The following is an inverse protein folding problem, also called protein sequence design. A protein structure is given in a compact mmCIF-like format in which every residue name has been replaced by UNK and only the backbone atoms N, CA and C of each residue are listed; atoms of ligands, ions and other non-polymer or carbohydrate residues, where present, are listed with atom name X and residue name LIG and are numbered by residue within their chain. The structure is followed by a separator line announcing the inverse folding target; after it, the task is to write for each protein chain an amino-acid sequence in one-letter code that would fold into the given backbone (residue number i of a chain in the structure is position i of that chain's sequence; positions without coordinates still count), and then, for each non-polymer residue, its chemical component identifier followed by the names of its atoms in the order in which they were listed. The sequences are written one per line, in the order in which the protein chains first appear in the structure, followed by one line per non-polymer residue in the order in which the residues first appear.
data_IF_445604434871
#
_entry.id   IF_445604434871
#
_cell.length_a   1.000
_cell.length_b   1.000
_cell.length_c   1.000
_cell.angle_alpha   90.00
_cell.angle_beta   90.00
_cell.angle_gamma   90.00
#
_symmetry.space_group_name_H-M   'P 1'
#
loop_
_entity.id
_entity.type
_entity.pdbx_description
1 polymer ?
#
# COMPACT_ATOMS: atom_id res chain seq x y z
N UNK A 1 8.80 -17.86 -17.39
CA UNK A 1 9.10 -16.57 -16.95
C UNK A 1 7.96 -16.41 -15.49
N UNK A 2 8.73 -16.18 -14.49
CA UNK A 2 8.56 -16.24 -13.06
C UNK A 2 7.26 -14.62 -13.29
N UNK A 3 6.78 -14.12 -13.29
CA UNK A 3 5.54 -13.00 -13.43
C UNK A 3 5.90 -12.07 -12.12
N UNK A 4 6.69 -10.93 -12.17
CA UNK A 4 7.34 -9.95 -10.99
C UNK A 4 6.05 -9.31 -11.13
N UNK A 5 5.46 -8.86 -10.04
CA UNK A 5 4.88 -8.20 -9.32
C UNK A 5 4.95 -6.59 -8.62
N UNK A 6 6.51 -7.23 -8.31
CA UNK A 6 7.16 -6.18 -7.21
C UNK A 6 8.44 -6.03 -8.31
N UNK A 7 9.10 -5.03 -8.82
CA UNK A 7 10.10 -4.11 -9.40
C UNK A 7 10.99 -3.64 -8.31
N UNK A 8 12.29 -3.75 -8.20
CA UNK A 8 13.39 -3.34 -7.56
C UNK A 8 14.49 -2.64 -7.85
N UNK A 9 14.90 -1.76 -7.84
CA UNK A 9 15.68 -0.25 -8.39
C UNK A 9 16.19 0.09 -6.65
N UNK A 10 16.98 0.73 -7.42
CA UNK A 10 18.13 1.75 -6.47
C UNK A 10 18.60 3.25 -6.93
N UNK A 11 19.23 3.77 -6.09
CA UNK A 11 19.61 4.75 -6.77
C UNK A 11 20.61 5.36 -5.45
N UNK A 12 21.85 4.81 -4.80
CA UNK A 12 22.74 4.71 -4.10
C UNK A 12 21.92 3.93 -3.01
N UNK A 13 22.03 4.22 -1.43
CA UNK A 13 21.32 3.46 -0.59
C UNK A 13 19.46 4.01 -0.18
N UNK A 14 19.16 4.38 -1.69
CA UNK A 14 17.78 4.70 -1.67
C UNK A 14 17.26 3.77 -2.31
N UNK A 15 16.61 2.44 -2.46
CA UNK A 15 15.82 1.48 -2.71
C UNK A 15 14.27 1.95 -3.42
N UNK A 16 14.06 1.48 -4.40
CA UNK A 16 13.01 2.00 -4.50
C UNK A 16 12.01 0.08 -4.85
N UNK A 17 11.18 0.14 -4.59
CA UNK A 17 9.75 -1.36 -4.65
C UNK A 17 8.45 -0.23 -5.35
N UNK A 18 8.25 -0.87 -6.71
CA UNK A 18 7.63 -0.31 -7.48
C UNK A 18 6.56 -1.89 -7.32
N UNK A 19 5.33 -1.16 -7.60
CA UNK A 19 4.15 -1.91 -7.67
C UNK A 19 3.89 -2.21 -9.26
N UNK A 20 3.90 -3.40 -9.68
CA UNK A 20 3.66 -3.22 -11.20
C UNK A 20 2.61 -4.22 -11.32
N UNK A 21 1.75 -4.30 -10.80
CA UNK A 21 0.17 -5.59 -11.50
C UNK A 21 -0.64 -4.46 -11.93
N UNK A 22 -0.21 -4.26 -12.96
CA UNK A 22 -1.13 -3.09 -13.66
C UNK A 22 -2.74 -4.12 -14.32
N UNK A 23 -3.80 -3.13 -14.80
CA UNK A 23 -4.07 -1.57 -14.71
C UNK A 23 -3.63 -0.83 -13.83
N UNK A 24 -4.30 -1.01 -12.41
CA UNK A 24 -5.01 -0.17 -11.03
C UNK A 24 -3.92 -1.39 -9.96
N UNK A 25 -2.34 -1.65 -10.20
CA UNK A 25 -1.90 -2.07 -9.06
C UNK A 25 -2.50 -2.58 -7.96
N UNK A 26 -3.68 -3.49 -7.71
CA UNK A 26 -4.09 -4.35 -6.82
C UNK A 26 -3.16 -5.07 -6.30
N UNK A 27 -3.38 -5.20 -4.69
CA UNK A 27 -2.79 -5.78 -3.61
C UNK A 27 -2.56 -7.39 -3.94
N UNK A 28 -2.62 -7.71 -4.92
CA UNK A 28 -3.11 -9.40 -5.02
C UNK A 28 -2.05 -10.31 -4.20
N UNK A 29 -1.69 -11.64 -4.08
CA UNK A 29 -0.84 -12.21 -3.10
C UNK A 29 0.75 -12.10 -3.52
N UNK A 30 0.91 -12.13 -5.40
CA UNK A 30 1.94 -12.25 -5.92
C UNK A 30 2.71 -10.49 -5.12
N UNK A 31 2.24 -9.83 -5.29
CA UNK A 31 2.37 -8.26 -4.88
C UNK A 31 2.89 -8.01 -3.63
N UNK A 32 1.52 -8.86 -2.79
CA UNK A 32 2.04 -9.05 -1.27
C UNK A 32 3.34 -9.59 -1.38
N UNK A 33 3.92 -11.16 -1.85
CA UNK A 33 4.85 -11.39 -1.64
C UNK A 33 5.70 -11.03 -2.30
N UNK A 34 5.70 -10.30 -3.49
CA UNK A 34 6.80 -9.12 -3.55
C UNK A 34 7.36 -8.05 -2.86
N UNK A 35 5.97 -7.62 -2.04
CA UNK A 35 6.47 -6.37 -1.42
C UNK A 35 7.42 -6.71 -0.01
N UNK A 36 6.69 -7.63 0.49
CA UNK A 36 7.01 -8.46 1.77
C UNK A 36 8.68 -9.43 1.23
N UNK A 37 9.03 -9.83 0.97
CA UNK A 37 10.50 -10.16 0.54
C UNK A 37 11.17 -8.89 -0.55
N UNK A 38 10.84 -8.18 -1.18
CA UNK A 38 11.44 -7.07 -1.25
C UNK A 38 11.64 -6.05 -0.09
N UNK A 39 11.24 -5.93 0.63
CA UNK A 39 11.53 -5.03 1.81
C UNK A 39 12.70 -5.93 2.88
N UNK A 40 12.85 -7.35 2.78
CA UNK A 40 13.55 -7.95 3.32
C UNK A 40 14.84 -7.73 2.91
N UNK A 41 14.98 -7.73 1.23
CA UNK A 41 15.93 -8.01 0.21
C UNK A 41 16.64 -6.32 0.47
N UNK A 42 15.58 -5.39 0.61
CA UNK A 42 16.64 -4.02 0.56
C UNK A 42 16.92 -3.62 2.32
N UNK A 43 16.64 -4.44 2.98
CA UNK A 43 17.36 -4.37 4.60
C UNK A 43 18.95 -4.92 4.29
N UNK A 44 18.36 -6.50 3.80
CA UNK A 44 19.76 -7.03 3.84
C UNK A 44 21.14 -6.32 2.82
N UNK A 45 20.73 -5.68 1.96
CA UNK A 45 21.40 -4.72 0.59
C UNK A 45 21.76 -3.46 1.45
N UNK A 46 21.67 -3.27 2.59
CA UNK A 46 21.93 -1.73 3.10
C UNK A 46 21.01 -0.96 3.20
N UNK A 47 20.06 -1.30 2.63
CA UNK A 47 19.24 0.03 1.89
C UNK A 47 19.02 1.20 3.89
N UNK A 48 18.99 2.59 3.11
CA UNK A 48 19.16 3.77 4.31
C UNK A 48 17.78 4.28 4.04
N UNK A 49 16.74 4.05 2.84
CA UNK A 49 15.66 4.21 3.34
C UNK A 49 14.89 3.47 1.88
N UNK A 50 13.64 3.28 1.80
CA UNK A 50 12.85 2.71 1.12
C UNK A 50 11.37 3.09 0.59
N UNK A 51 11.76 3.31 -0.62
CA UNK A 51 10.50 4.07 -1.25
C UNK A 51 9.53 3.27 -1.80
N UNK A 52 8.17 3.20 -1.39
CA UNK A 52 7.00 2.51 -2.47
C UNK A 52 6.40 3.22 -3.59
N UNK A 53 6.31 3.37 -4.92
CA UNK A 53 5.38 3.09 -5.24
C UNK A 53 4.80 2.23 -6.36
N UNK A 54 3.79 2.97 -6.91
CA UNK A 54 3.02 2.21 -8.36
C UNK A 54 3.67 2.82 -9.37
N UNK A 55 3.65 1.17 -10.70
CA UNK A 55 3.55 1.71 -12.09
C UNK A 55 2.50 2.12 -12.73
N UNK A 56 2.73 2.89 -13.79
CA UNK A 56 1.95 3.02 -14.69
C UNK A 56 0.84 4.66 -14.02
N UNK A 57 -0.60 4.57 -13.84
CA UNK A 57 -1.27 5.57 -13.61
C UNK A 57 -1.83 6.03 -12.24
N UNK A 58 -1.41 5.12 -11.49
CA UNK A 58 -1.70 5.27 -9.55
C UNK A 58 -0.78 4.09 -8.81
N UNK A 59 -0.97 4.39 -8.19
CA UNK A 59 -0.56 3.91 -6.17
C UNK A 59 -0.92 2.55 -6.34
N UNK A 60 -1.96 2.58 -6.13
CA UNK A 60 -3.07 1.14 -6.05
C UNK A 60 -4.23 1.53 -5.53
N UNK A 61 -5.26 0.51 -6.39
CA UNK A 61 -6.89 0.48 -6.03
C UNK A 61 -7.12 -0.66 -4.78
N UNK A 62 -6.29 -1.24 -4.19
CA UNK A 62 -6.49 -1.97 -3.02
C UNK A 62 -6.41 -3.07 -2.90
N UNK A 63 -6.88 -4.01 -2.20
CA UNK A 63 -7.50 -5.41 -1.91
C UNK A 63 -7.59 -6.12 -3.56
N UNK A 64 -7.43 -7.50 -4.17
CA UNK A 64 -7.88 -8.05 -5.18
C UNK A 64 -8.86 -8.35 -5.06
N UNK A 65 -10.15 -7.90 -5.05
CA UNK A 65 -11.40 -8.47 -4.92
C UNK A 65 -11.67 -10.18 -5.43
N UNK A 66 -11.01 -10.64 -6.53
CA UNK A 66 -11.25 -12.14 -6.89
C UNK A 66 -10.58 -12.98 -5.86
N UNK A 67 -10.07 -12.79 -4.92
CA UNK A 67 -9.32 -13.63 -4.01
C UNK A 67 -10.00 -13.44 -3.00
N UNK A 68 -11.12 -12.52 -2.69
CA UNK A 68 -12.07 -12.89 -1.19
C UNK A 68 -12.66 -13.97 -1.14
N UNK A 69 -13.10 -14.51 -2.14
CA UNK A 69 -13.92 -16.36 -2.09
C UNK A 69 -13.05 -17.51 -2.50
N UNK A 70 -11.52 -17.03 -2.29
CA UNK A 70 -10.14 -17.83 -1.83
C UNK A 70 -10.01 -18.18 -0.86
N UNK A 71 -9.42 -19.13 -0.30
CA UNK A 71 -8.45 -19.49 0.56
C UNK A 71 -7.35 -18.22 0.64
N UNK A 72 -7.08 -17.75 1.51
CA UNK A 72 -6.37 -17.22 2.03
C UNK A 72 -4.79 -17.18 1.69
N UNK A 73 -3.87 -16.59 0.94
CA UNK A 73 -2.67 -16.68 1.10
C UNK A 73 -1.45 -16.18 1.40
N UNK A 74 -0.92 -16.77 2.41
CA UNK A 74 0.20 -15.77 3.09
C UNK A 74 1.11 -14.79 1.48
N UNK A 75 1.97 -13.89 2.19
CA UNK A 75 1.24 -13.18 3.29
C UNK A 75 0.28 -12.31 3.29
N UNK A 76 -0.26 -11.90 4.11
CA UNK A 76 -1.80 -11.10 4.77
C UNK A 76 -1.34 -9.69 4.17
N UNK A 77 -2.44 -8.81 4.19
CA UNK A 77 -2.05 -7.44 4.20
C UNK A 77 -1.16 -6.59 5.29
N UNK A 78 -1.75 -7.28 6.19
CA UNK A 78 -1.26 -7.07 7.66
C UNK A 78 0.44 -7.44 7.96
N UNK A 79 0.16 -8.60 7.64
CA UNK A 79 2.27 -8.93 7.48
C UNK A 79 2.73 -8.43 6.90
N UNK A 80 2.58 -7.68 5.60
CA UNK A 80 3.25 -6.93 4.68
C UNK A 80 3.35 -5.22 5.66
N UNK A 81 2.14 -4.91 6.07
CA UNK A 81 1.94 -3.71 6.89
C UNK A 81 3.04 -3.81 8.27
N UNK A 82 3.22 -4.97 9.19
CA UNK A 82 3.89 -5.32 9.73
C UNK A 82 5.68 -5.32 9.42
N UNK A 83 5.96 -5.62 8.45
CA UNK A 83 7.45 -6.06 7.79
C UNK A 83 7.33 -3.89 7.54
N UNK A 84 6.33 -3.29 7.14
CA UNK A 84 6.50 -1.82 6.89
C UNK A 84 6.91 -1.47 7.95
N UNK A 85 5.86 -1.23 9.06
CA UNK A 85 6.06 -0.49 10.49
C UNK A 85 7.42 -0.84 11.42
N UNK A 86 7.64 -1.97 10.98
CA UNK A 86 8.78 -2.70 11.75
C UNK A 86 10.45 -2.48 11.42
N UNK A 87 10.04 -1.88 9.95
CA UNK A 87 11.31 -1.47 9.06
C UNK A 87 12.20 -0.76 10.29
N UNK A 88 13.30 -1.26 9.77
CA UNK A 88 14.52 -0.60 10.78
C UNK A 88 15.27 0.89 9.93
N UNK A 89 14.49 0.69 9.29
CA UNK A 89 14.91 2.15 7.71
C UNK A 89 13.60 2.69 7.73
N UNK A 90 13.57 4.22 7.10
CA UNK A 90 12.60 4.60 6.90
C UNK A 90 11.58 3.66 5.33
N UNK A 91 10.24 3.77 5.42
CA UNK A 91 9.67 3.39 4.50
C UNK A 91 8.91 4.47 3.92
N UNK A 92 8.80 5.10 2.82
CA UNK A 92 8.08 6.64 2.46
C UNK A 92 7.13 5.97 0.89
N UNK A 93 5.90 5.86 1.64
CA UNK A 93 4.93 5.94 0.08
C UNK A 93 5.22 7.08 -0.93
N UNK A 94 5.53 7.13 -1.98
CA UNK A 94 5.28 7.88 -3.26
C UNK A 94 3.69 7.63 -3.79
N UNK A 95 3.34 8.69 -3.62
CA UNK A 95 1.36 8.58 -4.37
C UNK A 95 0.86 9.16 -5.51
N UNK A 96 1.38 8.64 -6.83
CA UNK A 96 0.30 9.36 -7.46
C UNK A 96 -0.71 8.96 -7.77
N UNK A 97 -1.74 9.51 -8.72
CA UNK A 97 -3.26 9.03 -8.97
C UNK A 97 -4.29 8.78 -8.06
N UNK A 98 -3.96 7.15 -7.82
CA UNK A 98 -5.09 6.96 -6.49
C UNK A 98 -4.49 6.50 -6.15
N UNK A 99 -4.65 5.98 -4.36
CA UNK A 99 -4.30 4.69 -3.61
C UNK A 99 -5.66 4.77 -2.60
N UNK A 100 -6.57 3.93 -3.07
CA UNK A 100 -8.09 3.48 -2.87
C UNK A 100 -7.96 2.17 -1.81
N UNK A 101 -8.66 2.33 -0.50
CA UNK A 101 -8.79 0.76 0.18
C UNK A 101 -7.54 0.41 0.80
N UNK A 102 -7.34 -0.71 0.69
CA UNK A 102 -6.15 -1.19 0.40
C UNK A 102 -4.68 -0.70 0.65
N UNK A 103 -4.97 -0.08 -0.89
CA UNK A 103 -3.96 0.86 -1.20
C UNK A 103 -3.62 2.03 -0.65
N UNK A 104 -4.59 2.49 0.08
CA UNK A 104 -4.34 3.47 1.15
C UNK A 104 -3.90 2.99 2.22
N UNK A 105 -4.62 2.02 2.84
CA UNK A 105 -4.04 1.23 3.97
C UNK A 105 -2.46 1.15 4.24
N UNK A 106 -1.76 0.56 2.79
CA UNK A 106 -0.18 0.36 2.41
C UNK A 106 0.37 1.41 2.71
N UNK A 107 -0.38 3.09 2.12
CA UNK A 107 0.67 4.20 2.26
C UNK A 107 0.03 4.59 3.25
N UNK A 108 -0.79 4.28 4.48
CA UNK A 108 -0.78 4.29 5.76
C UNK A 108 0.14 3.45 6.50
N UNK A 109 0.34 2.59 6.37
CA UNK A 109 1.22 1.90 7.26
C UNK A 109 2.97 2.23 6.56
N UNK A 110 3.03 2.76 6.03
CA UNK A 110 4.65 3.31 5.48
C UNK A 110 4.35 4.43 6.64
N UNK A 111 6.24 4.76 6.96
CA UNK A 111 6.75 5.68 7.62
C UNK A 111 6.42 7.13 7.39
N UNK A 112 6.69 7.63 6.35
CA UNK A 112 5.99 8.66 5.49
C UNK A 112 5.07 8.74 4.07
N UNK A 113 4.44 9.73 3.79
CA UNK A 113 4.17 9.94 2.35
C UNK A 113 4.13 11.24 1.98
N UNK A 114 4.25 10.83 0.71
CA UNK A 114 4.53 12.13 -0.52
C UNK A 114 3.26 12.00 -1.57
N UNK A 115 2.48 12.57 -1.89
CA UNK A 115 1.33 12.95 -2.81
C UNK A 115 1.62 13.63 -3.76
N UNK A 116 1.54 13.17 -5.18
CA UNK A 116 1.09 14.55 -6.09
C UNK A 116 -0.08 14.99 -5.46
N UNK A 117 -0.09 16.85 -5.96
CA UNK A 117 -1.00 17.17 -5.70
C UNK A 117 -2.64 16.94 -6.73
N UNK A 118 -2.51 16.08 -7.50
CA UNK A 118 -3.55 15.53 -8.24
C UNK A 118 -4.23 13.77 -7.46
N UNK A 119 -3.27 13.46 -6.50
CA UNK A 119 -3.57 12.20 -6.45
C UNK A 119 -4.83 11.96 -5.44
N UNK A 120 -5.68 10.81 -6.01
CA UNK A 120 -7.05 10.80 -5.17
C UNK A 120 -6.91 9.84 -3.83
N UNK A 121 -6.75 9.98 -2.33
CA UNK A 121 -6.84 9.23 -1.49
C UNK A 121 -8.64 8.57 -0.95
N UNK A 122 -8.54 7.76 -0.20
CA UNK A 122 -9.87 6.83 0.15
C UNK A 122 -10.25 5.36 0.66
N UNK A 123 -10.89 5.50 1.52
CA UNK A 123 -11.16 4.28 1.60
C UNK A 123 -12.53 3.77 1.64
N UNK A 124 -12.73 3.31 0.13
CA UNK A 124 -14.21 3.30 -0.27
C UNK A 124 -14.95 1.88 0.11
N UNK A 125 -14.13 1.16 1.16
CA UNK A 125 -14.88 -0.20 1.18
C UNK A 125 -16.58 -0.14 1.60
N UNK A 126 -17.06 1.10 2.13
CA UNK A 126 -18.37 0.56 2.29
C UNK A 126 -19.13 0.68 1.25
N UNK A 127 -18.87 1.38 0.16
CA UNK A 127 -19.90 1.22 -1.18
C UNK A 127 -19.82 0.23 -1.85
N UNK A 128 -18.85 -1.52 -1.02
CA UNK A 128 -19.07 -3.08 -1.44
C UNK A 128 -19.49 -3.31 -0.33
N UNK A 129 -20.13 -2.87 0.55
CA UNK A 129 -20.27 -3.60 1.57
C UNK A 129 -19.19 -3.88 2.72
N UNK A 130 -18.16 -3.49 2.81
CA UNK A 130 -17.37 -3.72 3.88
C UNK A 130 -17.08 -2.64 4.36
N UNK A 131 -15.85 -2.74 6.00
CA UNK A 131 -14.91 -1.70 6.57
C UNK A 131 -13.36 -2.00 6.06
N UNK A 132 -12.87 -0.97 6.11
CA UNK A 132 -11.22 -1.29 5.99
C UNK A 132 -10.77 -1.97 6.95
N UNK A 133 -10.46 -2.92 6.36
CA UNK A 133 -9.96 -4.67 7.43
C UNK A 133 -8.22 -4.03 7.79
N UNK A 134 -7.36 -3.55 7.38
CA UNK A 134 -6.05 -3.61 6.82
C UNK A 134 -5.69 -2.71 7.76
N UNK A 135 -6.19 -1.63 8.33
CA UNK A 135 -6.04 -0.63 9.79
C UNK A 135 -6.05 0.64 9.39
N UNK A 136 -7.07 0.77 8.15
CA UNK A 136 -7.32 2.35 7.51
C UNK A 136 -8.27 2.80 8.78
N UNK A 137 -9.39 2.20 9.47
CA UNK A 137 -9.92 2.99 10.72
C UNK A 137 -9.00 3.01 12.22
N UNK A 138 -7.53 2.29 12.44
CA UNK A 138 -7.10 2.65 13.29
C UNK A 138 -5.57 4.18 12.92
N UNK A 139 -5.21 4.08 11.51
CA UNK A 139 -3.68 4.74 11.23
C UNK A 139 -4.88 6.00 10.63
N UNK A 140 -6.03 6.02 9.88
CA UNK A 140 -6.05 7.34 9.08
C UNK A 140 -6.52 8.51 10.33
N UNK A 141 -7.44 8.03 11.47
CA UNK A 141 -7.50 9.29 12.74
C UNK A 141 -6.52 9.31 13.25
N UNK A 142 -5.62 9.01 13.69
CA UNK A 142 -4.46 9.11 14.31
C UNK A 142 -3.66 10.46 13.24
N UNK A 143 -3.79 10.49 11.51
CA UNK A 143 -3.20 11.30 11.03
C UNK A 143 -4.42 12.31 10.70
N UNK A 144 -5.41 12.29 10.50
CA UNK A 144 -6.45 13.87 9.96
C UNK A 144 -7.43 13.39 10.90
N UNK A 145 -7.36 13.57 12.48
CA UNK A 145 -8.30 13.33 13.17
C UNK A 145 -9.40 12.54 12.95
N UNK A 146 -9.79 12.22 14.12
CA UNK A 146 -11.05 11.18 14.52
C UNK A 146 -12.54 11.47 13.26
N UNK A 147 -12.99 12.81 12.83
CA UNK A 147 -14.07 13.39 12.28
C UNK A 147 -13.96 13.29 10.48
N UNK A 148 -12.96 13.65 10.34
CA UNK A 148 -12.76 13.57 8.49
C UNK A 148 -12.24 12.58 8.40
N UNK A 149 -11.61 11.39 8.80
CA UNK A 149 -11.79 10.31 8.88
C UNK A 149 -12.96 9.68 8.85
N UNK A 150 -13.38 9.79 10.00
CA UNK A 150 -15.38 8.98 10.24
C UNK A 150 -15.61 9.91 8.83
N UNK A 151 -15.53 10.78 8.45
CA UNK A 151 -16.59 11.47 7.08
C UNK A 151 -16.09 10.26 5.62
N UNK A 152 -14.68 10.06 5.69
CA UNK A 152 -13.68 9.65 4.66
C UNK A 152 -14.28 8.37 4.50
N UNK A 153 -14.58 7.61 5.69
CA UNK A 153 -14.93 6.08 5.94
C UNK A 153 -16.04 5.62 5.46
N UNK A 154 -17.17 6.32 6.28
CA UNK A 154 -18.64 6.46 6.44
C UNK A 154 -19.26 6.84 4.18
N UNK A 155 -18.64 7.62 4.15
CA UNK A 155 -18.98 8.04 2.78
C UNK A 155 -18.44 7.30 1.42
N UNK A 156 -17.32 7.18 1.81
CA UNK A 156 -16.23 6.03 1.30
C UNK A 156 -15.92 6.72 -0.65
N UNK A 157 -16.21 8.35 0.24
CA UNK A 157 -15.52 9.06 -1.25
C UNK A 157 -14.43 9.96 -1.05
N UNK A 158 -12.91 9.47 -1.96
CA UNK A 158 -12.06 9.86 -2.20
C UNK A 158 -12.19 11.81 -1.69
N UNK A 159 -11.18 11.75 -1.63
CA UNK A 159 -10.37 13.59 -1.35
C UNK A 159 -9.32 13.51 -1.95
#
# INVERSE_FOLDING_TARGET
MEERFVEHDRDGDIHVLRIANPPVNTLRTGVRAGLHAGIAACLKEGARAIVLIGTGRMFSAGAEMTEFTKPRQPPSLPEVFDAIETSKVPVIAAIHGSALGGGLELALACHARVAAPSAMLGLPEVKRGFVPGAGGTQRLPRLIGGEAALKMIVSGEPV
#
